data_IF_517205822369
#
_entry.id   IF_517205822369
#
_cell.length_a   1.000
_cell.length_b   1.000
_cell.length_c   1.000
_cell.angle_alpha   90.00
_cell.angle_beta   90.00
_cell.angle_gamma   90.00
#
_symmetry.space_group_name_H-M   'P 1'
#
loop_
_entity.id
_entity.type
_entity.pdbx_description
1 polymer ?
#
# COMPACT_ATOMS: atom_id res chain seq x y z
N UNK A 1 -26.74 -24.96 19.96
CA UNK A 1 -25.04 -24.68 19.79
C UNK A 1 -24.38 -23.95 20.73
N UNK A 2 -25.20 -23.45 22.15
CA UNK A 2 -24.29 -23.19 23.08
C UNK A 2 -24.02 -23.92 24.28
N UNK A 3 -24.27 -25.24 24.00
CA UNK A 3 -23.53 -26.53 24.94
C UNK A 3 -22.64 -27.14 24.55
N UNK A 4 -22.23 -27.45 23.13
CA UNK A 4 -20.93 -27.93 22.90
C UNK A 4 -19.46 -27.27 23.26
N UNK A 5 -19.57 -25.94 23.44
CA UNK A 5 -18.51 -25.70 23.70
C UNK A 5 -18.08 -25.26 25.00
N UNK A 6 -19.43 -25.88 25.87
CA UNK A 6 -19.00 -25.67 27.62
C UNK A 6 -18.37 -27.42 27.62
N UNK A 7 -18.82 -28.15 26.95
CA UNK A 7 -18.04 -29.56 27.32
C UNK A 7 -16.39 -29.61 26.86
N UNK A 8 -16.36 -28.97 25.77
CA UNK A 8 -14.78 -28.72 25.17
C UNK A 8 -14.12 -27.80 26.33
N UNK A 9 -14.45 -26.79 27.40
CA UNK A 9 -13.95 -26.12 28.59
C UNK A 9 -13.71 -27.20 29.82
N UNK A 10 -14.98 -28.15 29.89
CA UNK A 10 -14.73 -29.18 30.70
C UNK A 10 -13.76 -29.85 30.72
N UNK A 11 -13.51 -30.35 29.45
CA UNK A 11 -12.60 -31.41 29.10
C UNK A 11 -11.19 -31.32 29.59
N UNK A 12 -10.99 -29.74 29.28
CA UNK A 12 -9.69 -29.57 29.64
C UNK A 12 -8.88 -29.36 31.29
N UNK A 13 -10.38 -29.18 31.70
CA UNK A 13 -9.86 -29.03 33.10
C UNK A 13 -9.96 -30.47 34.41
N UNK A 14 -10.50 -31.50 33.36
CA UNK A 14 -10.31 -32.54 34.29
C UNK A 14 -9.16 -33.52 34.47
N UNK A 15 -7.63 -32.92 34.23
CA UNK A 15 -6.83 -33.58 33.97
C UNK A 15 -5.73 -33.51 34.97
N UNK A 16 -6.06 -32.75 36.19
CA UNK A 16 -5.36 -31.93 37.35
C UNK A 16 -5.46 -32.59 38.16
N UNK A 17 -5.75 -33.79 38.67
CA UNK A 17 -5.95 -34.50 40.26
C UNK A 17 -4.94 -35.92 40.26
N UNK A 18 -3.91 -35.70 40.04
CA UNK A 18 -3.03 -36.50 40.95
C UNK A 18 -1.34 -35.96 41.40
N UNK A 19 -1.84 -35.56 42.29
CA UNK A 19 -0.71 -34.57 43.03
C UNK A 19 0.03 -35.87 43.84
N UNK A 20 1.10 -36.23 43.39
CA UNK A 20 2.05 -37.29 44.40
C UNK A 20 2.79 -36.70 44.83
N UNK A 21 3.19 -36.03 46.08
CA UNK A 21 4.49 -35.54 46.98
C UNK A 21 5.38 -36.46 46.66
N UNK A 22 6.49 -35.54 46.07
CA UNK A 22 8.31 -35.91 46.00
C UNK A 22 8.72 -34.70 45.96
N UNK A 23 9.55 -34.33 46.39
CA UNK A 23 10.93 -33.40 46.55
C UNK A 23 11.34 -33.70 45.72
N UNK A 24 11.62 -33.28 44.41
CA UNK A 24 12.69 -32.52 43.33
C UNK A 24 12.15 -32.45 42.28
N UNK A 25 11.69 -31.12 42.36
CA UNK A 25 10.86 -30.49 40.94
C UNK A 25 11.71 -30.44 39.99
N UNK A 26 12.47 -31.26 39.46
CA UNK A 26 12.72 -31.26 37.76
C UNK A 26 11.93 -31.11 37.22
N UNK A 27 11.66 -29.49 36.93
CA UNK A 27 10.60 -29.22 35.76
C UNK A 27 11.04 -30.07 34.15
N UNK A 28 10.11 -30.72 34.20
CA UNK A 28 10.42 -31.40 32.28
C UNK A 28 10.61 -29.85 31.31
N UNK A 29 11.83 -30.34 30.72
CA UNK A 29 12.51 -29.24 30.07
C UNK A 29 11.94 -29.82 28.69
N UNK A 30 11.05 -29.37 28.22
CA UNK A 30 10.74 -29.07 26.45
C UNK A 30 11.85 -29.06 25.71
N UNK A 31 12.21 -29.70 24.21
CA UNK A 31 13.88 -29.08 23.57
C UNK A 31 12.84 -28.33 22.77
N UNK A 32 12.77 -27.50 23.03
CA UNK A 32 11.63 -26.23 22.10
C UNK A 32 12.69 -25.54 21.13
N UNK A 33 13.82 -25.46 21.39
CA UNK A 33 14.90 -24.94 20.33
C UNK A 33 14.38 -26.19 18.98
N UNK A 34 14.63 -27.34 19.14
CA UNK A 34 14.73 -28.45 17.88
C UNK A 34 13.00 -28.62 17.26
N UNK A 35 12.51 -28.42 18.50
CA UNK A 35 11.32 -29.45 17.93
C UNK A 35 9.94 -27.89 17.82
N UNK A 36 9.79 -26.99 18.60
CA UNK A 36 9.09 -26.00 18.24
C UNK A 36 9.43 -24.87 17.50
N UNK A 37 10.81 -24.25 17.92
CA UNK A 37 11.60 -22.88 17.31
C UNK A 37 11.63 -23.43 16.31
N UNK A 38 11.58 -22.25 15.12
CA UNK A 38 11.53 -21.89 13.73
C UNK A 38 11.08 -21.02 13.10
N UNK A 39 10.67 -21.10 11.70
CA UNK A 39 9.49 -20.53 11.18
C UNK A 39 8.83 -21.51 10.99
N UNK A 40 7.06 -21.00 10.34
CA UNK A 40 6.60 -21.76 10.05
C UNK A 40 5.44 -21.25 8.58
N UNK A 41 5.49 -21.68 7.76
CA UNK A 41 4.45 -21.00 6.37
C UNK A 41 3.17 -21.50 6.67
N UNK A 42 2.16 -20.36 6.24
CA UNK A 42 0.51 -21.07 6.01
C UNK A 42 -0.51 -20.22 5.29
N UNK A 43 -1.83 -20.53 6.26
CA UNK A 43 -2.70 -19.84 5.89
C UNK A 43 -3.05 -19.18 7.19
N UNK A 44 -3.56 -17.92 7.13
CA UNK A 44 -4.26 -16.95 7.80
C UNK A 44 -5.72 -16.99 7.69
N UNK A 45 -6.49 -17.01 8.32
CA UNK A 45 -8.06 -16.93 8.18
C UNK A 45 -8.66 -15.67 9.27
N UNK A 46 -8.95 -14.37 8.76
CA UNK A 46 -9.51 -13.83 9.69
C UNK A 46 -10.99 -13.68 9.79
N UNK A 47 -11.57 -13.53 10.70
CA UNK A 47 -12.98 -13.30 11.52
C UNK A 47 -13.21 -12.45 12.28
N UNK A 48 -14.02 -11.28 11.72
CA UNK A 48 -14.30 -10.28 12.94
C UNK A 48 -15.85 -10.04 12.66
N UNK A 49 -16.50 -10.06 14.74
CA UNK A 49 -17.25 -10.31 14.56
C UNK A 49 -18.07 -11.39 14.23
N UNK A 50 -17.80 -12.50 14.12
CA UNK A 50 -18.42 -14.07 13.38
C UNK A 50 -18.92 -13.84 12.40
N UNK A 51 -18.15 -12.56 11.09
CA UNK A 51 -17.76 -12.51 9.69
C UNK A 51 -16.54 -12.60 9.45
N UNK A 52 -16.56 -13.92 8.20
CA UNK A 52 -15.04 -14.11 7.88
C UNK A 52 -15.20 -13.09 6.82
N UNK A 53 -13.43 -12.07 7.15
CA UNK A 53 -13.49 -11.09 6.36
C UNK A 53 -12.13 -11.58 4.90
N UNK A 54 -11.66 -12.77 5.25
CA UNK A 54 -11.00 -13.40 4.11
C UNK A 54 -9.38 -14.31 4.52
N UNK A 55 -8.36 -14.54 3.74
CA UNK A 55 -7.84 -15.39 4.69
C UNK A 55 -6.48 -14.78 3.26
N UNK A 56 -5.17 -14.85 4.04
CA UNK A 56 -3.40 -14.81 3.15
C UNK A 56 -3.04 -15.88 3.30
N UNK A 57 -2.29 -16.31 2.30
CA UNK A 57 -1.51 -17.63 1.76
C UNK A 57 -0.18 -17.17 2.09
N UNK A 58 0.49 -18.06 2.56
CA UNK A 58 2.02 -17.89 2.88
C UNK A 58 2.51 -17.07 3.75
N UNK A 59 1.48 -16.68 4.75
CA UNK A 59 1.94 -16.35 6.11
C UNK A 59 2.92 -16.52 6.95
N UNK A 60 4.07 -16.50 7.24
CA UNK A 60 5.15 -16.25 8.56
C UNK A 60 4.96 -16.39 9.39
N UNK A 61 4.74 -17.38 10.31
CA UNK A 61 4.99 -16.99 11.96
C UNK A 61 6.26 -17.72 12.64
N UNK A 62 6.79 -17.11 13.34
CA UNK A 62 8.15 -17.45 13.64
C UNK A 62 8.09 -17.93 15.38
N UNK A 63 8.33 -19.13 15.63
CA UNK A 63 8.45 -19.26 17.37
C UNK A 63 9.90 -19.40 17.89
N UNK A 64 10.73 -19.08 18.70
CA UNK A 64 11.25 -19.12 19.23
C UNK A 64 11.40 -19.40 20.81
N UNK A 65 12.68 -20.15 21.43
CA UNK A 65 12.58 -19.90 22.81
C UNK A 65 12.14 -18.79 23.79
N UNK A 66 12.14 -18.91 24.84
CA UNK A 66 11.61 -17.45 24.93
C UNK A 66 12.68 -17.42 26.20
N UNK A 67 13.13 -16.30 26.91
CA UNK A 67 14.54 -16.06 27.93
C UNK A 67 13.50 -15.93 29.14
N UNK A 68 11.71 -16.04 29.52
CA UNK A 68 11.46 -15.89 30.58
C UNK A 68 11.12 -17.64 31.17
N UNK A 69 11.28 -18.34 30.66
CA UNK A 69 11.28 -19.65 31.65
C UNK A 69 11.74 -20.70 30.43
N UNK A 70 12.16 -21.98 30.55
CA UNK A 70 12.51 -23.18 30.43
C UNK A 70 11.82 -23.49 29.14
N UNK A 71 10.10 -23.95 29.44
CA UNK A 71 9.26 -24.62 28.77
C UNK A 71 8.36 -23.55 28.25
N UNK A 72 9.04 -21.99 27.59
CA UNK A 72 8.45 -20.93 27.81
C UNK A 72 8.49 -20.70 25.63
N UNK A 73 7.66 -20.01 25.02
CA UNK A 73 8.30 -19.92 23.66
C UNK A 73 7.89 -17.94 23.40
N UNK A 74 8.30 -17.74 22.98
CA UNK A 74 7.79 -16.03 21.84
C UNK A 74 7.08 -16.22 20.48
N UNK A 75 6.26 -16.26 20.51
CA UNK A 75 5.64 -15.96 18.61
C UNK A 75 5.45 -15.30 18.20
N UNK A 76 6.24 -14.47 17.08
CA UNK A 76 6.03 -13.63 16.28
C UNK A 76 5.74 -13.33 15.22
N UNK A 77 5.08 -12.31 14.92
CA UNK A 77 3.94 -12.52 13.37
C UNK A 77 4.56 -10.78 12.82
N UNK A 78 5.66 -10.71 11.92
CA UNK A 78 6.35 -9.34 11.46
C UNK A 78 5.39 -8.74 10.56
N UNK A 79 5.10 -7.55 10.81
CA UNK A 79 4.31 -6.68 9.33
C UNK A 79 2.98 -7.23 9.30
N UNK A 80 2.60 -7.64 9.83
CA UNK A 80 1.15 -8.01 9.47
C UNK A 80 0.38 -7.02 9.14
N UNK A 81 -0.36 -7.49 7.51
CA UNK A 81 -1.29 -6.60 6.78
C UNK A 81 -2.48 -7.40 6.41
N UNK A 82 -3.76 -6.70 7.29
CA UNK A 82 -4.76 -7.32 6.75
C UNK A 82 -6.00 -6.77 6.36
N UNK A 83 -6.51 -6.14 5.35
CA UNK A 83 -7.15 -4.77 4.90
C UNK A 83 -6.89 -3.28 5.61
N UNK A 84 -6.15 -3.42 6.65
CA UNK A 84 -5.23 -2.71 7.62
C UNK A 84 -3.77 -3.28 7.60
N UNK A 85 -3.24 -2.09 8.12
CA UNK A 85 -1.50 -2.41 8.43
C UNK A 85 -2.04 -2.48 9.92
N UNK A 86 -1.98 -3.97 10.60
CA UNK A 86 -1.81 -4.29 12.35
C UNK A 86 -0.35 -3.84 12.92
N UNK A 87 0.58 -4.28 12.20
CA UNK A 87 2.05 -3.99 12.68
C UNK A 87 2.61 -5.26 12.92
N UNK A 88 3.68 -5.18 13.64
CA UNK A 88 3.79 -6.24 14.70
C UNK A 88 3.57 -7.35 15.45
N UNK A 89 3.16 -8.24 15.78
CA UNK A 89 1.96 -9.08 16.83
C UNK A 89 3.63 -10.13 17.62
N UNK A 90 3.63 -9.85 18.83
CA UNK A 90 4.89 -10.78 19.32
C UNK A 90 4.44 -11.00 20.82
N UNK A 91 4.23 -12.05 21.26
CA UNK A 91 3.58 -12.55 22.42
C UNK A 91 5.14 -13.56 23.13
N UNK A 92 5.25 -12.98 24.22
CA UNK A 92 6.02 -13.50 24.73
C UNK A 92 5.30 -13.36 26.01
N UNK A 93 5.61 -14.31 27.29
CA UNK A 93 5.75 -15.76 26.84
C UNK A 93 4.40 -16.52 26.49
N UNK A 94 4.81 -17.35 25.84
CA UNK A 94 3.36 -18.30 25.50
C UNK A 94 4.00 -19.41 26.21
N UNK A 95 3.45 -19.94 27.38
CA UNK A 95 3.53 -21.56 27.96
C UNK A 95 3.83 -22.57 27.09
N UNK A 96 4.11 -23.73 27.17
CA UNK A 96 4.26 -24.91 26.89
C UNK A 96 3.84 -25.84 27.30
N UNK A 97 3.03 -26.87 26.88
CA UNK A 97 2.30 -28.43 27.40
C UNK A 97 3.00 -29.30 26.60
N UNK A 98 3.34 -30.14 26.85
CA UNK A 98 2.93 -32.07 26.17
C UNK A 98 2.06 -31.89 25.99
N UNK A 99 1.54 -32.72 24.49
CA UNK A 99 0.68 -33.21 24.46
C UNK A 99 0.82 -34.53 23.20
N UNK A 100 -0.40 -35.47 23.64
CA UNK A 100 -0.20 -36.90 22.79
C UNK A 100 0.07 -36.52 21.25
N UNK A 101 1.07 -36.86 20.86
CA UNK A 101 2.04 -36.61 19.68
C UNK A 101 2.50 -35.22 19.54
N UNK A 102 2.76 -34.27 20.49
CA UNK A 102 3.70 -33.12 19.97
C UNK A 102 3.44 -32.01 21.14
N UNK A 103 2.98 -31.00 21.14
CA UNK A 103 3.06 -29.71 22.23
C UNK A 103 1.39 -28.68 21.89
N UNK A 104 1.12 -27.94 23.12
CA UNK A 104 0.20 -27.32 22.69
C UNK A 104 1.14 -26.11 23.54
N UNK A 105 0.58 -25.21 23.05
CA UNK A 105 0.91 -23.41 24.31
C UNK A 105 -0.28 -22.57 24.00
N UNK A 106 0.09 -21.54 24.93
CA UNK A 106 -1.11 -20.52 25.77
C UNK A 106 -0.12 -19.31 26.01
N UNK A 107 -0.79 -18.03 25.09
CA UNK A 107 -0.10 -16.72 26.08
C UNK A 107 -1.52 -15.68 25.82
N UNK A 108 -0.97 -14.90 26.31
CA UNK A 108 -1.98 -13.86 26.49
C UNK A 108 -1.03 -12.10 26.57
N UNK A 109 -1.64 -11.07 26.12
CA UNK A 109 -0.63 -10.23 26.55
C UNK A 109 -1.47 -8.72 25.78
N UNK A 110 -1.04 -8.07 26.64
CA UNK A 110 -1.72 -6.74 25.77
C UNK A 110 -0.54 -5.94 24.80
N UNK A 111 -0.78 -5.53 23.81
CA UNK A 111 0.03 -5.32 22.76
C UNK A 111 -0.46 -3.80 21.95
N UNK A 112 0.52 -3.20 21.61
CA UNK A 112 0.13 -1.55 21.51
C UNK A 112 0.15 -1.86 19.48
N UNK A 113 -0.93 -2.01 19.07
CA UNK A 113 -0.97 -2.20 17.61
C UNK A 113 -0.95 -0.86 16.73
N UNK A 114 -0.75 -0.58 16.04
CA UNK A 114 -0.72 0.12 14.79
C UNK A 114 -2.02 1.46 14.72
N UNK A 115 -2.46 2.70 15.08
CA UNK A 115 -3.67 3.31 14.85
C UNK A 115 -4.13 2.63 13.58
N UNK A 116 -5.46 2.58 13.38
CA UNK A 116 -6.72 2.93 14.71
C UNK A 116 -6.92 1.66 16.02
N UNK A 117 -6.04 0.90 15.87
CA UNK A 117 -6.33 -0.33 16.38
C UNK A 117 -6.06 -0.01 18.03
N UNK A 118 -4.87 0.52 18.93
CA UNK A 118 -4.40 1.02 19.65
C UNK A 118 -4.01 0.17 20.84
N UNK A 119 -4.15 0.15 22.03
CA UNK A 119 -3.94 -0.83 22.89
C UNK A 119 -4.87 -2.29 22.95
N UNK A 120 -4.41 -3.55 22.56
CA UNK A 120 -5.59 -4.73 21.99
C UNK A 120 -5.03 -5.66 23.04
N UNK A 121 -5.86 -6.31 23.94
CA UNK A 121 -5.51 -7.17 24.36
C UNK A 121 -5.23 -8.90 23.39
N UNK A 122 -4.17 -9.36 23.72
CA UNK A 122 -4.06 -10.75 22.17
C UNK A 122 -4.30 -11.90 23.22
N UNK A 123 -5.18 -12.99 23.21
CA UNK A 123 -4.74 -14.33 23.20
C UNK A 123 -4.13 -15.05 22.36
N UNK A 124 -3.54 -15.91 22.53
CA UNK A 124 -2.97 -17.17 21.87
C UNK A 124 -3.37 -18.46 22.06
N UNK A 125 -3.59 -19.70 21.39
CA UNK A 125 -3.71 -20.80 21.50
C UNK A 125 -3.04 -21.95 20.73
N UNK A 126 -2.44 -22.42 20.63
CA UNK A 126 -2.11 -23.28 19.54
C UNK A 126 -0.92 -24.57 19.70
N UNK A 127 -1.23 -25.38 18.81
CA UNK A 127 -0.60 -26.79 18.61
C UNK A 127 0.58 -26.91 17.47
N UNK A 128 1.38 -27.82 17.81
CA UNK A 128 2.45 -27.96 16.91
C UNK A 128 2.49 -29.39 16.97
N UNK A 129 2.22 -30.68 15.96
CA UNK A 129 2.19 -31.72 15.88
C UNK A 129 3.07 -32.08 14.54
N UNK A 130 4.16 -32.94 15.13
CA UNK A 130 5.23 -33.08 13.68
C UNK A 130 5.90 -31.55 13.70
N UNK A 131 5.74 -31.79 11.99
CA UNK A 131 5.72 -30.25 11.23
C UNK A 131 4.27 -29.48 11.05
N UNK A 132 3.11 -29.83 11.51
CA UNK A 132 2.36 -29.39 11.40
C UNK A 132 2.05 -28.01 12.67
N UNK A 133 1.40 -26.91 12.39
CA UNK A 133 0.51 -25.71 13.53
C UNK A 133 -0.35 -25.51 13.18
N UNK A 134 -1.34 -25.59 13.99
CA UNK A 134 -2.40 -24.75 14.28
C UNK A 134 -2.34 -23.69 15.28
N UNK A 135 -2.77 -22.54 15.33
CA UNK A 135 -3.07 -21.30 16.09
C UNK A 135 -4.18 -20.74 16.01
N UNK A 136 -5.11 -20.30 17.35
CA UNK A 136 -5.85 -19.81 16.85
C UNK A 136 -5.62 -18.22 18.36
N UNK A 137 -5.77 -17.17 17.54
CA UNK A 137 -5.05 -15.45 17.85
C UNK A 137 -6.66 -15.05 18.54
N UNK A 138 -7.38 -14.37 19.23
CA UNK A 138 -7.82 -14.24 19.74
C UNK A 138 -7.41 -12.16 19.61
N UNK A 139 -8.25 -11.24 19.22
CA UNK A 139 -7.68 -10.02 19.68
C UNK A 139 -8.98 -9.53 20.20
N UNK A 140 -8.88 -8.69 20.83
CA UNK A 140 -9.79 -7.33 21.95
C UNK A 140 -9.61 -6.47 21.03
N UNK A 141 -10.21 -5.61 20.19
CA UNK A 141 -9.91 -4.16 19.80
C UNK A 141 -11.04 -2.99 20.69
N UNK A 142 -10.37 -2.20 21.44
CA UNK A 142 -11.51 -1.25 22.09
C UNK A 142 -12.23 -0.15 21.29
N UNK A 143 -12.38 0.74 22.07
CA UNK A 143 -12.99 1.70 21.27
C UNK A 143 -11.97 2.33 20.72
N UNK A 144 -12.56 3.16 19.75
CA UNK A 144 -13.68 3.40 18.88
C UNK A 144 -14.42 2.18 17.84
N UNK A 145 -13.59 1.23 17.46
CA UNK A 145 -14.00 0.61 17.05
C UNK A 145 -14.63 -1.15 17.76
N UNK A 146 -14.80 -1.17 18.62
CA UNK A 146 -15.02 -1.97 19.82
C UNK A 146 -15.58 -3.50 18.95
N UNK A 147 -14.30 -4.21 18.23
CA UNK A 147 -14.61 -5.08 17.83
C UNK A 147 -13.68 -6.91 18.05
N UNK A 148 -14.84 -7.84 17.90
CA UNK A 148 -13.63 -9.23 18.83
C UNK A 148 -13.02 -9.83 17.01
N UNK A 149 -11.78 -9.85 17.11
CA UNK A 149 -11.10 -10.47 16.22
C UNK A 149 -10.66 -11.95 16.14
N UNK A 150 -11.07 -12.85 15.09
CA UNK A 150 -10.28 -14.30 15.16
C UNK A 150 -9.80 -14.02 13.94
N UNK A 151 -8.56 -14.62 14.48
CA UNK A 151 -7.52 -15.33 13.12
C UNK A 151 -7.39 -16.87 13.61
N UNK A 152 -7.15 -17.21 12.75
CA UNK A 152 -6.53 -18.68 12.46
C UNK A 152 -5.56 -19.58 11.87
N UNK A 153 -4.53 -20.02 12.08
CA UNK A 153 -3.41 -20.07 11.40
C UNK A 153 -3.02 -21.31 10.90
N UNK A 154 -2.79 -22.20 10.29
CA UNK A 154 -2.88 -23.18 9.79
C UNK A 154 -1.29 -23.48 8.58
N UNK A 155 -0.56 -24.32 9.40
CA UNK A 155 1.01 -24.28 8.55
C UNK A 155 1.93 -25.30 9.00
N UNK A 156 3.09 -25.36 8.50
CA UNK A 156 3.95 -26.23 8.67
C UNK A 156 5.13 -25.60 8.62
N UNK A 157 5.85 -26.06 9.35
CA UNK A 157 8.16 -25.96 9.36
C UNK A 157 8.14 -26.03 8.35
N UNK A 158 8.87 -24.53 8.90
CA UNK A 158 10.00 -24.29 7.20
C UNK A 158 11.05 -25.13 7.55
N UNK A 159 11.30 -25.68 6.21
CA UNK A 159 12.87 -26.88 6.09
C UNK A 159 13.92 -26.21 6.05
N UNK A 160 13.91 -24.84 5.82
CA UNK A 160 14.92 -24.30 4.75
C UNK A 160 15.36 -24.45 3.04
N UNK A 161 14.67 -25.03 2.40
CA UNK A 161 14.51 -25.15 1.40
C UNK A 161 13.49 -24.78 0.71
N UNK A 162 12.48 -23.98 1.03
CA UNK A 162 11.32 -23.13 0.37
C UNK A 162 12.29 -22.15 0.08
N UNK A 163 11.21 -21.42 -1.63
CA UNK A 163 11.88 -20.52 -2.26
C UNK A 163 11.84 -19.03 -1.78
N UNK A 164 13.09 -18.36 -1.81
CA UNK A 164 12.67 -17.07 -1.05
C UNK A 164 12.40 -15.92 -2.39
N UNK A 165 12.19 -16.48 -3.60
CA UNK A 165 11.85 -15.90 -5.14
C UNK A 165 10.94 -14.84 -4.67
N UNK A 166 10.29 -13.76 -4.38
CA UNK A 166 9.61 -13.09 -4.47
C UNK A 166 8.78 -11.61 -5.46
N UNK A 167 8.75 -12.39 -6.92
CA UNK A 167 8.97 -11.58 -8.06
C UNK A 167 7.12 -11.55 -9.31
N UNK A 168 7.03 -10.56 -9.46
CA UNK A 168 6.34 -10.17 -10.48
C UNK A 168 6.91 -10.55 -11.80
N UNK A 169 6.56 -12.26 -12.85
CA UNK A 169 6.93 -12.38 -13.43
C UNK A 169 6.45 -11.59 -14.56
N UNK A 170 5.02 -11.77 -14.81
CA UNK A 170 4.62 -11.01 -15.80
C UNK A 170 3.53 -10.32 -15.02
N UNK A 171 2.79 -9.11 -15.83
CA UNK A 171 1.73 -8.31 -15.63
C UNK A 171 1.14 -7.42 -16.98
N UNK A 172 -0.32 -7.95 -17.09
CA UNK A 172 -0.50 -7.53 -18.16
C UNK A 172 -1.89 -6.94 -17.97
N UNK A 173 -2.55 -5.92 -18.90
CA UNK A 173 -3.90 -5.81 -19.14
C UNK A 173 -4.46 -6.44 -20.30
N UNK A 174 -5.59 -6.75 -20.28
CA UNK A 174 -6.17 -6.96 -21.61
C UNK A 174 -7.67 -5.90 -21.93
N UNK A 175 -7.26 -4.60 -22.41
CA UNK A 175 -7.98 -3.53 -22.44
C UNK A 175 -7.41 -2.36 -23.75
N UNK A 176 -8.11 -1.63 -24.10
CA UNK A 176 -8.28 -1.21 -25.57
C UNK A 176 -7.57 0.38 -25.06
N UNK A 177 -7.75 0.46 -23.75
CA UNK A 177 -6.92 2.04 -23.34
C UNK A 177 -5.99 2.00 -22.80
N UNK A 178 -5.59 0.62 -22.53
CA UNK A 178 -3.99 -0.01 -22.38
C UNK A 178 -3.18 0.77 -23.74
N UNK A 179 -1.85 1.71 -23.98
CA UNK A 179 -1.61 1.93 -25.45
C UNK A 179 -0.66 1.30 -24.99
N UNK A 180 0.10 1.15 -24.17
CA UNK A 180 1.60 0.53 -23.53
C UNK A 180 1.65 -0.60 -22.95
N UNK A 181 1.88 -1.86 -22.82
CA UNK A 181 1.64 -2.94 -21.68
C UNK A 181 2.72 -2.44 -20.85
N UNK A 182 2.39 -3.30 -19.79
CA UNK A 182 3.05 -2.45 -17.92
C UNK A 182 5.01 -3.18 -18.34
N UNK A 183 5.73 -2.70 -17.70
CA UNK A 183 6.99 -2.59 -17.95
C UNK A 183 7.35 -2.62 -17.08
N UNK A 184 8.05 -3.82 -16.27
CA UNK A 184 8.12 -4.27 -14.79
C UNK A 184 10.24 -3.42 -14.94
N UNK A 185 9.96 -3.27 -13.67
CA UNK A 185 11.76 -2.93 -13.34
C UNK A 185 11.09 -3.52 -11.46
N UNK A 186 12.49 -4.68 -11.89
CA UNK A 186 12.35 -5.43 -10.20
C UNK A 186 13.32 -4.77 -9.59
N UNK A 187 14.35 -4.41 -10.10
CA UNK A 187 15.07 -3.46 -9.13
C UNK A 187 14.64 -2.35 -8.35
N UNK A 188 13.82 -1.52 -8.71
CA UNK A 188 13.06 -0.51 -7.94
C UNK A 188 11.79 -1.05 -7.55
N UNK A 189 11.29 -1.74 -7.75
CA UNK A 189 9.96 -2.45 -7.55
C UNK A 189 8.95 -2.05 -7.98
N UNK A 190 8.86 -1.01 -9.56
CA UNK A 190 8.01 -0.32 -10.16
C UNK A 190 7.41 -1.02 -11.07
N UNK A 191 6.11 -0.69 -11.63
CA UNK A 191 5.24 -1.46 -12.64
C UNK A 191 5.07 -0.17 -13.70
N UNK A 192 5.42 0.41 -14.81
CA UNK A 192 4.65 0.62 -15.27
C UNK A 192 4.04 1.09 -16.89
N UNK A 193 2.54 1.61 -17.30
CA UNK A 193 2.29 1.42 -18.66
C UNK A 193 1.35 2.71 -19.11
N UNK A 194 1.43 2.20 -20.24
CA UNK A 194 0.37 4.01 -20.58
C UNK A 194 -0.34 3.57 -20.88
N UNK A 195 -1.37 4.61 -21.09
CA UNK A 195 -3.45 4.55 -21.37
C UNK A 195 -3.18 5.67 -22.48
N UNK A 196 -4.34 5.64 -23.02
CA UNK A 196 -4.96 6.95 -24.16
C UNK A 196 -5.55 7.98 -23.42
N UNK A 197 -4.96 9.13 -23.93
CA UNK A 197 -4.85 10.68 -23.22
C UNK A 197 -6.44 10.62 -22.33
N UNK A 198 -7.05 10.03 -23.29
CA UNK A 198 -9.03 10.13 -23.41
C UNK A 198 -9.11 9.69 -21.81
N UNK A 199 -8.45 8.01 -21.62
CA UNK A 199 -8.75 7.61 -20.44
C UNK A 199 -8.07 8.19 -19.55
N UNK A 200 -6.92 8.41 -19.52
CA UNK A 200 -6.10 9.70 -18.54
C UNK A 200 -7.19 10.10 -17.35
N UNK A 201 -7.93 11.07 -17.89
CA UNK A 201 -8.36 12.04 -16.86
C UNK A 201 -10.27 11.50 -16.15
N UNK A 202 -10.70 9.92 -16.74
CA UNK A 202 -11.26 9.21 -16.55
C UNK A 202 -11.50 8.28 -15.31
N UNK A 203 -12.60 8.08 -14.70
CA UNK A 203 -12.37 6.60 -14.14
C UNK A 203 -11.75 5.26 -14.63
N UNK A 204 -10.66 5.12 -14.26
CA UNK A 204 -10.27 3.92 -14.76
C UNK A 204 -9.98 2.58 -13.80
N UNK A 205 -10.27 2.19 -13.92
CA UNK A 205 -10.66 0.71 -13.27
C UNK A 205 -10.68 -0.50 -14.07
N UNK A 206 -8.89 -1.13 -13.85
CA UNK A 206 -8.58 -2.10 -15.07
C UNK A 206 -8.15 -3.79 -14.26
N UNK A 207 -8.25 -4.45 -14.93
CA UNK A 207 -7.95 -6.15 -14.36
C UNK A 207 -6.84 -6.35 -14.45
N UNK A 208 -5.70 -6.26 -14.13
CA UNK A 208 -4.53 -7.00 -14.39
C UNK A 208 -4.52 -8.27 -14.40
N UNK A 209 -4.19 -9.12 -15.28
CA UNK A 209 -3.40 -10.83 -15.48
C UNK A 209 -2.15 -10.54 -15.38
N UNK A 210 -1.74 -10.97 -13.40
CA UNK A 210 -0.45 -10.78 -13.09
C UNK A 210 0.31 -12.81 -12.64
N UNK A 211 1.43 -12.90 -13.18
CA UNK A 211 1.84 -13.83 -12.76
C UNK A 211 3.18 -13.90 -11.78
N UNK A 212 3.32 -14.63 -10.90
CA UNK A 212 4.54 -14.37 -9.86
C UNK A 212 5.66 -15.80 -10.13
N UNK A 213 6.20 -15.71 -8.94
CA UNK A 213 7.52 -16.83 -8.96
C UNK A 213 7.00 -17.97 -8.64
N UNK A 214 7.17 -19.19 -9.00
CA UNK A 214 6.70 -20.38 -8.33
C UNK A 214 6.63 -20.40 -7.00
N UNK A 215 5.34 -20.97 -7.23
CA UNK A 215 4.87 -21.30 -5.31
C UNK A 215 4.64 -19.95 -4.37
N UNK A 216 4.92 -18.80 -5.16
CA UNK A 216 4.20 -17.45 -4.75
C UNK A 216 3.05 -16.94 -4.83
N UNK A 217 2.73 -15.86 -3.68
CA UNK A 217 1.42 -15.48 -3.74
C UNK A 217 1.67 -13.92 -4.43
N UNK A 218 0.22 -13.08 -4.73
CA UNK A 218 0.27 -12.21 -4.70
C UNK A 218 -0.74 -11.26 -4.64
N UNK A 219 -0.70 -10.29 -3.73
CA UNK A 219 -1.96 -9.33 -3.22
C UNK A 219 -2.18 -7.76 -3.36
N UNK A 220 -3.13 -7.68 -4.27
CA UNK A 220 -4.25 -7.78 -4.24
C UNK A 220 -4.09 -9.16 -5.92
N UNK A 221 -4.87 -9.91 -5.75
CA UNK A 221 -4.90 -11.28 -6.43
C UNK A 221 -5.01 -10.78 -7.95
N UNK A 222 -4.04 -12.11 -8.64
CA UNK A 222 -4.30 -11.25 -10.17
C UNK A 222 -6.03 -11.21 -10.53
N UNK A 223 -6.30 -11.11 -11.71
CA UNK A 223 -7.74 -10.50 -12.15
C UNK A 223 -8.86 -10.07 -11.29
N UNK A 224 -8.04 -9.48 -10.12
CA UNK A 224 -9.05 -8.30 -9.36
C UNK A 224 -8.96 -7.26 -9.77
N UNK A 225 -10.11 -6.47 -10.03
CA UNK A 225 -10.45 -5.08 -10.58
C UNK A 225 -9.44 -3.96 -9.49
N UNK A 226 -8.58 -3.02 -10.02
CA UNK A 226 -7.92 -1.64 -9.30
C UNK A 226 -8.28 -0.45 -10.00
N UNK A 227 -8.28 0.49 -8.99
CA UNK A 227 -8.30 1.65 -9.52
C UNK A 227 -6.85 2.55 -9.73
N UNK A 228 -7.12 3.07 -10.80
CA UNK A 228 -5.70 3.68 -11.44
C UNK A 228 -6.30 5.10 -12.14
N UNK A 229 -7.59 5.46 -11.33
CA UNK A 229 -8.09 7.19 -12.05
C UNK A 229 -7.01 8.04 -11.03
N UNK A 230 -7.15 9.38 -11.85
CA UNK A 230 -5.95 10.34 -11.14
C UNK A 230 -4.30 10.08 -10.80
N UNK A 231 -4.21 8.81 -11.85
CA UNK A 231 -2.77 8.83 -11.62
C UNK A 231 -2.84 8.07 -10.67
N UNK A 232 -3.69 7.40 -9.79
CA UNK A 232 -3.05 6.83 -8.54
C UNK A 232 -2.72 5.14 -8.67
N UNK A 233 -1.72 5.09 -7.43
CA UNK A 233 -0.93 3.75 -7.54
C UNK A 233 -1.61 3.03 -6.47
N UNK A 234 -1.48 1.61 -7.33
CA UNK A 234 -1.46 1.06 -6.25
C UNK A 234 -0.43 -0.61 -6.23
N UNK A 235 -0.28 -0.32 -4.87
CA UNK A 235 0.46 -1.79 -4.61
C UNK A 235 0.48 -2.62 -3.98
N UNK A 236 1.15 -3.53 -4.98
CA UNK A 236 1.01 -5.02 -4.78
C UNK A 236 2.20 -5.79 -3.93
N UNK A 237 1.55 -7.02 -3.00
CA UNK A 237 2.89 -7.75 -2.45
C UNK A 237 3.07 -9.02 -2.80
N UNK A 238 3.80 -9.63 -3.42
CA UNK A 238 4.42 -11.13 -3.56
C UNK A 238 5.04 -11.50 -2.06
N UNK A 239 4.66 -12.63 -1.74
CA UNK A 239 5.00 -13.39 -0.83
C UNK A 239 5.57 -14.79 -1.39
N UNK A 240 6.76 -14.72 -1.28
CA UNK A 240 7.30 -16.19 -1.48
C UNK A 240 6.76 -17.31 -0.89
N UNK A 241 7.17 -18.66 -1.02
CA UNK A 241 6.84 -19.86 -0.83
C UNK A 241 7.76 -19.43 1.38
N UNK A 242 9.23 -19.22 1.21
CA UNK A 242 9.64 -19.12 2.74
C UNK A 242 8.95 -18.02 3.10
N UNK A 243 7.90 -17.09 2.52
CA UNK A 243 6.85 -15.46 3.48
C UNK A 243 7.83 -14.73 2.88
N UNK A 244 9.24 -14.53 2.40
CA UNK A 244 10.08 -13.17 2.14
C UNK A 244 8.62 -12.48 1.09
N UNK A 245 8.96 -11.32 1.11
CA UNK A 245 7.78 -10.07 0.65
C UNK A 245 8.23 -9.08 0.55
N UNK A 246 8.21 -8.91 -1.29
CA UNK A 246 8.44 -7.93 -1.71
C UNK A 246 7.23 -6.75 -2.92
N UNK A 247 6.94 -6.11 -2.32
CA UNK A 247 6.46 -4.53 -3.02
C UNK A 247 6.63 -4.20 -4.84
N UNK A 248 5.84 -4.38 -4.47
CA UNK A 248 5.59 -3.31 -6.26
C UNK A 248 4.38 -2.40 -6.54
N UNK A 249 4.75 -0.80 -6.94
CA UNK A 249 3.90 0.08 -7.11
C UNK A 249 3.99 0.43 -8.69
N UNK A 250 2.25 -0.13 -8.73
CA UNK A 250 1.92 0.25 -10.23
C UNK A 250 0.88 1.45 -10.58
N UNK A 251 1.96 2.13 -11.20
CA UNK A 251 1.29 3.60 -11.97
C UNK A 251 1.38 3.86 -13.15
N UNK A 252 0.72 4.71 -14.01
CA UNK A 252 0.53 5.14 -15.46
C UNK A 252 1.99 6.12 -15.95
N UNK A 253 2.73 5.80 -16.33
CA UNK A 253 4.07 6.22 -16.54
C UNK A 253 3.46 7.55 -17.79
N UNK A 254 4.00 8.62 -17.97
CA UNK A 254 3.81 10.05 -18.32
C UNK A 254 2.69 10.46 -18.30
N UNK A 255 1.72 10.44 -17.22
CA UNK A 255 0.67 10.86 -17.46
C UNK A 255 1.37 12.10 -15.85
N UNK A 256 2.16 12.86 -16.12
CA UNK A 256 2.34 14.36 -15.83
C UNK A 256 0.85 14.24 -16.83
N UNK A 257 0.07 15.40 -15.92
CA UNK A 257 -1.41 15.88 -16.84
C UNK A 257 0.08 16.65 -17.81
N UNK A 258 0.09 16.32 -18.72
CA UNK A 258 0.61 16.93 -19.91
C UNK A 258 -0.65 17.65 -20.93
N UNK A 259 -1.15 18.71 -19.84
CA UNK A 259 -1.54 19.79 -20.52
C UNK A 259 -1.07 20.15 -21.82
N UNK A 260 -0.95 19.53 -23.34
CA UNK A 260 -0.93 19.97 -23.83
C UNK A 260 -1.25 20.69 -24.53
N UNK A 261 -0.76 22.14 -24.08
CA UNK A 261 -1.09 23.79 -24.64
C UNK A 261 -0.60 23.24 -25.92
N UNK A 262 -1.23 22.84 -26.75
CA UNK A 262 -1.03 23.38 -27.75
C UNK A 262 -0.91 24.26 -28.80
N UNK A 263 -1.23 25.26 -27.81
CA UNK A 263 -0.95 26.78 -28.61
C UNK A 263 -2.07 26.76 -30.00
N UNK A 264 -2.91 25.82 -30.31
CA UNK A 264 -3.81 26.19 -31.70
C UNK A 264 -5.08 26.75 -31.24
N UNK A 265 -5.57 27.10 -30.19
CA UNK A 265 -6.59 27.64 -29.42
C UNK A 265 -6.02 28.83 -28.74
N UNK A 266 -6.20 29.92 -29.80
CA UNK A 266 -6.40 31.27 -29.15
C UNK A 266 -7.65 31.90 -29.32
N UNK A 267 -8.07 32.75 -28.16
CA UNK A 267 -9.27 33.68 -28.34
C UNK A 267 -8.59 35.28 -27.66
N UNK A 268 -8.87 36.44 -27.96
CA UNK A 268 -8.65 37.67 -27.72
C UNK A 268 -9.36 37.95 -26.61
N UNK A 269 -9.15 38.65 -25.74
CA UNK A 269 -10.11 39.48 -24.83
C UNK A 269 -10.83 40.45 -25.18
N UNK A 270 -11.86 40.41 -25.52
CA UNK A 270 -12.73 41.41 -26.48
C UNK A 270 -12.87 42.53 -25.04
N UNK A 271 -12.79 42.36 -24.08
CA UNK A 271 -13.09 43.37 -23.02
C UNK A 271 -11.79 44.04 -22.32
N UNK A 272 -10.72 43.71 -23.03
CA UNK A 272 -9.76 44.46 -22.88
C UNK A 272 -8.96 44.75 -24.27
N UNK A 273 -9.48 44.42 -25.27
CA UNK A 273 -9.25 44.79 -26.70
C UNK A 273 -9.62 46.20 -27.42
N UNK A 274 -8.46 46.74 -27.56
CA UNK A 274 -9.35 48.25 -28.48
C UNK A 274 -9.03 47.83 -29.91
N UNK A 275 -9.41 48.79 -31.12
CA UNK A 275 -8.68 48.78 -32.21
C UNK A 275 -6.95 48.79 -32.82
N UNK A 276 -6.56 49.76 -31.39
CA UNK A 276 -5.27 49.69 -31.20
C UNK A 276 -4.15 48.85 -30.45
N UNK A 277 -4.87 47.94 -29.35
CA UNK A 277 -4.48 47.17 -28.90
C UNK A 277 -5.28 45.58 -28.70
N UNK A 278 -5.01 44.43 -29.98
CA UNK A 278 -5.01 43.11 -29.60
C UNK A 278 -5.07 42.74 -27.85
N UNK A 279 -5.75 42.01 -27.40
CA UNK A 279 -5.12 40.71 -26.03
C UNK A 279 -4.57 40.02 -26.50
N UNK A 280 -4.07 38.93 -26.75
CA UNK A 280 -4.08 37.73 -27.16
C UNK A 280 -4.06 37.01 -25.46
N UNK A 281 -4.23 36.03 -25.64
CA UNK A 281 -5.12 34.39 -24.39
C UNK A 281 -5.09 33.65 -25.19
N UNK A 282 -4.16 32.49 -24.68
CA UNK A 282 -4.01 31.12 -24.84
C UNK A 282 -5.05 30.60 -24.16
N UNK A 283 -5.52 29.87 -24.88
CA UNK A 283 -6.59 29.19 -24.20
C UNK A 283 -6.27 28.06 -23.33
N UNK A 284 -6.66 27.29 -22.26
CA UNK A 284 -6.23 25.79 -21.63
C UNK A 284 -5.46 26.39 -20.49
N UNK A 285 -5.65 27.60 -19.66
CA UNK A 285 -5.31 27.56 -18.51
C UNK A 285 -4.25 28.38 -17.91
N UNK A 286 -3.59 28.71 -18.93
CA UNK A 286 -2.46 29.82 -19.36
C UNK A 286 -2.70 31.12 -18.71
N UNK A 287 -1.65 31.57 -18.20
CA UNK A 287 -1.47 32.90 -17.21
C UNK A 287 -0.58 34.10 -18.01
N UNK A 288 -0.89 34.82 -18.91
CA UNK A 288 -0.39 35.74 -19.24
C UNK A 288 -0.15 36.94 -18.64
N UNK A 289 0.77 37.78 -18.65
CA UNK A 289 1.65 39.05 -18.13
C UNK A 289 0.85 40.13 -19.11
N UNK A 290 0.31 39.95 -20.35
CA UNK A 290 0.27 40.68 -21.33
C UNK A 290 -1.46 41.72 -20.48
N UNK A 291 -1.67 42.03 -19.24
CA UNK A 291 -2.75 42.68 -19.11
C UNK A 291 -1.85 43.67 -18.29
N UNK A 292 -0.92 43.52 -17.86
CA UNK A 292 -0.04 44.32 -17.52
C UNK A 292 0.50 45.69 -18.23
N UNK A 293 0.60 45.52 -19.65
CA UNK A 293 1.03 45.45 -20.85
C UNK A 293 0.17 46.52 -21.49
N UNK A 294 -1.32 46.11 -21.20
CA UNK A 294 -2.42 46.70 -21.66
C UNK A 294 -2.35 47.98 -20.96
N UNK A 295 -2.63 47.53 -19.29
CA UNK A 295 -2.66 48.76 -18.45
C UNK A 295 -1.49 49.80 -18.93
N UNK A 296 -0.14 49.21 -19.05
CA UNK A 296 0.70 50.68 -19.18
C UNK A 296 0.73 51.21 -20.78
N UNK A 297 0.31 50.45 -21.79
CA UNK A 297 0.11 51.45 -23.04
C UNK A 297 -1.03 52.17 -22.82
N UNK A 298 -2.07 51.97 -21.73
CA UNK A 298 -3.44 52.37 -22.42
C UNK A 298 -3.52 53.95 -20.94
N UNK A 299 -2.61 53.50 -19.99
CA UNK A 299 -2.62 54.53 -19.16
C UNK A 299 -1.16 55.30 -18.84
N UNK A 300 0.03 54.29 -19.81
CA UNK A 300 0.91 54.86 -18.88
C UNK A 300 1.62 56.29 -19.79
N UNK A 301 0.57 57.04 -20.11
CA UNK A 301 0.68 58.34 -21.05
C UNK A 301 0.22 59.10 -19.91
N UNK A 302 -0.28 58.79 -19.41
CA UNK A 302 -1.00 59.75 -18.18
C UNK A 302 -0.55 59.21 -16.46
N UNK A 303 0.67 59.07 -16.75
CA UNK A 303 1.43 59.08 -15.30
C UNK A 303 2.00 59.61 -15.25
N UNK A 304 2.30 61.09 -14.15
CA UNK A 304 2.77 62.17 -13.72
C UNK A 304 3.91 61.81 -12.56
N UNK A 305 5.16 62.46 -12.37
CA UNK A 305 5.46 63.27 -13.33
C UNK A 305 6.49 62.81 -15.09
N UNK A 306 6.69 61.97 -14.48
CA UNK A 306 6.90 60.84 -15.77
C UNK A 306 6.46 59.71 -16.85
N UNK A 307 5.33 60.20 -17.58
CA UNK A 307 4.57 59.57 -18.25
C UNK A 307 5.40 58.26 -18.58
N UNK A 308 5.08 56.66 -18.74
CA UNK A 308 5.33 55.40 -19.18
C UNK A 308 5.03 55.27 -20.75
N UNK A 309 5.62 55.33 -21.82
CA UNK A 309 5.14 55.05 -23.25
C UNK A 309 5.82 53.66 -23.45
N UNK A 310 4.76 52.83 -23.54
CA UNK A 310 5.43 51.25 -24.25
C UNK A 310 4.50 51.15 -25.79
N UNK A 311 5.52 51.15 -26.68
CA UNK A 311 4.91 50.66 -28.09
C UNK A 311 5.31 49.47 -28.29
N UNK A 312 5.90 48.80 -27.84
CA UNK A 312 6.29 47.31 -27.68
C UNK A 312 5.59 46.19 -28.32
N UNK A 313 5.39 44.77 -28.79
CA UNK A 313 5.00 43.98 -28.19
C UNK A 313 4.49 43.76 -27.20
N UNK A 314 3.44 42.86 -27.42
CA UNK A 314 2.77 41.94 -25.76
C UNK A 314 4.18 40.81 -25.50
N UNK A 315 4.33 41.03 -24.34
CA UNK A 315 5.28 39.72 -23.72
C UNK A 315 4.99 38.45 -24.30
N UNK A 316 3.85 37.88 -24.37
CA UNK A 316 2.98 36.51 -25.00
C UNK A 316 2.07 37.04 -26.30
N UNK A 317 2.93 36.48 -27.00
CA UNK A 317 2.20 36.76 -28.59
C UNK A 317 1.88 35.19 -29.29
N UNK A 318 0.72 35.68 -30.05
CA UNK A 318 0.70 34.32 -31.06
C UNK A 318 1.90 34.15 -32.23
N UNK A 319 2.55 33.07 -32.63
CA UNK A 319 3.15 33.23 -34.30
C UNK A 319 2.73 31.98 -34.99
N UNK A 320 3.27 31.71 -35.76
CA UNK A 320 2.59 30.66 -36.62
C UNK A 320 4.29 30.29 -37.11
N UNK A 321 5.42 30.33 -36.39
CA UNK A 321 6.47 29.93 -36.32
C UNK A 321 6.55 28.51 -35.09
N UNK A 322 5.86 27.64 -35.21
CA UNK A 322 5.75 26.33 -34.44
C UNK A 322 6.33 25.21 -34.97
N UNK A 323 6.76 24.79 -34.20
CA UNK A 323 7.14 23.07 -34.06
C UNK A 323 6.52 21.67 -34.64
N UNK A 324 5.34 22.18 -34.69
CA UNK A 324 4.23 21.45 -34.99
C UNK A 324 2.78 22.15 -34.56
N UNK A 325 2.25 22.00 -35.78
CA UNK A 325 0.41 22.30 -35.03
C UNK A 325 0.63 23.63 -36.14
N UNK A 326 -0.11 24.88 -35.99
CA UNK A 326 0.14 25.62 -36.76
C UNK A 326 0.22 27.15 -35.88
N UNK A 327 0.56 27.01 -34.84
CA UNK A 327 0.80 28.29 -33.91
C UNK A 327 1.64 28.01 -32.54
N UNK A 328 2.13 28.60 -32.47
CA UNK A 328 2.88 28.46 -31.07
C UNK A 328 2.85 29.88 -29.67
N UNK A 329 3.19 30.10 -28.89
CA UNK A 329 3.73 31.11 -28.14
C UNK A 329 4.92 31.71 -28.08
N UNK A 330 5.26 33.12 -28.53
CA UNK A 330 6.39 33.71 -28.47
C UNK A 330 6.38 34.33 -27.03
N UNK A 331 7.51 34.20 -26.75
CA UNK A 331 7.53 34.83 -24.99
C UNK A 331 8.96 36.27 -25.54
N UNK A 332 8.27 37.52 -25.44
CA UNK A 332 8.82 38.70 -25.53
C UNK A 332 9.50 39.02 -24.49
N UNK A 333 10.97 39.58 -23.97
CA UNK A 333 11.07 40.15 -22.60
C UNK A 333 10.51 41.78 -23.08
N UNK A 334 10.31 42.17 -21.60
CA UNK A 334 9.54 43.89 -21.85
C UNK A 334 10.90 45.03 -20.94
N UNK A 335 11.56 45.57 -21.41
CA UNK A 335 12.09 46.14 -20.72
C UNK A 335 12.02 47.44 -20.52
N UNK A 336 11.00 47.75 -19.71
CA UNK A 336 10.97 49.12 -19.15
C UNK A 336 11.60 50.26 -18.02
N UNK A 337 12.79 50.98 -18.24
CA UNK A 337 13.13 51.96 -17.58
C UNK A 337 14.20 51.02 -16.79
N UNK A 338 15.28 49.87 -17.38
CA UNK A 338 15.88 49.42 -17.05
C UNK A 338 15.71 48.07 -16.21
N UNK A 339 14.14 47.56 -16.00
CA UNK A 339 13.84 47.06 -15.45
C UNK A 339 12.65 45.63 -15.99
N UNK A 340 12.96 44.79 -16.06
CA UNK A 340 12.35 43.55 -17.07
C UNK A 340 10.75 42.87 -16.27
N UNK A 341 10.07 43.34 -17.17
CA UNK A 341 8.88 42.83 -16.19
C UNK A 341 8.32 41.56 -16.21
N UNK A 342 8.81 40.81 -17.26
CA UNK A 342 8.12 39.40 -17.41
C UNK A 342 9.74 38.70 -17.59
#
# INVERSE_FOLDING_TARGET
MKKSLLYLFMLVCSVSLFSSCGDDDDEVKYPIDTDLAGGYIGKLSVVVDGNQMGTTENQKIAIAQSNKGANQIALSLKNFTFLINVGDIEVDPCTVKAIDGGYSFEGQQNLDLVAPLGNCPISILGTVKGSNINIEIGVKVGAPLNQDVKATFVGTKLTGNESSEAKITGFTFDSDVVTEQPVIDDEKGTITFKVSKDAANEALILLPSITVSEKAVVTPASNVKQDFSNNKKVEYTVTAEDGTMKKYSVFISGTNKVVVYDFEDWTVDETQTTPEYQYPIAVGGWASCNQAVVFIKGFGAFAQPNPITYNGPFPINKTEEAHGGNYAAELVSLILQDQTIC
#
